data_IF_433682976102
#
_entry.id   IF_433682976102
#
_cell.length_a   1.000
_cell.length_b   1.000
_cell.length_c   1.000
_cell.angle_alpha   90.00
_cell.angle_beta   90.00
_cell.angle_gamma   90.00
#
_symmetry.space_group_name_H-M   'P 1'
#
loop_
_entity.id
_entity.type
_entity.pdbx_description
1 polymer ?
#
# COMPACT_ATOMS: atom_id res chain seq x y z
N UNK A 1 -10.36 10.46 5.92
CA UNK A 1 -11.07 9.73 6.01
C UNK A 1 -10.63 8.47 5.60
N UNK A 2 -11.07 7.60 6.74
CA UNK A 2 -10.47 5.66 6.46
C UNK A 2 -11.18 5.23 5.24
N UNK A 3 -10.40 4.92 4.59
CA UNK A 3 -10.99 3.59 3.69
C UNK A 3 -10.18 2.28 3.39
N UNK A 4 -10.94 1.30 3.09
CA UNK A 4 -10.29 -0.29 3.63
C UNK A 4 -10.38 -0.50 1.70
N UNK A 5 -9.38 -0.76 1.51
CA UNK A 5 -9.27 -1.60 0.17
C UNK A 5 -8.62 -3.13 0.73
N UNK A 6 -9.67 -4.35 0.37
CA UNK A 6 -9.22 -5.94 0.40
C UNK A 6 -8.11 -6.07 -0.69
N UNK A 7 -7.14 -6.80 -0.50
CA UNK A 7 -6.00 -7.16 -1.17
C UNK A 7 -6.39 -8.41 -1.68
N UNK A 8 -6.11 -9.13 -2.90
CA UNK A 8 -6.78 -9.79 -3.68
C UNK A 8 -5.14 -10.24 -4.33
N UNK A 9 -4.18 -10.96 -3.39
CA UNK A 9 -2.94 -11.50 -4.35
C UNK A 9 -3.09 -12.36 -5.19
N UNK A 10 -2.57 -11.85 -6.13
CA UNK A 10 -2.80 -13.48 -7.76
C UNK A 10 -1.57 -13.12 -7.93
N UNK A 11 -1.20 -14.53 -8.72
CA UNK A 11 0.35 -14.72 -9.11
C UNK A 11 0.47 -14.66 -10.95
N UNK A 12 -1.05 -14.28 -11.43
CA UNK A 12 -1.32 -14.02 -13.13
C UNK A 12 -1.29 -12.28 -12.70
N UNK A 13 -1.27 -11.63 -11.84
CA UNK A 13 -1.65 -9.91 -12.19
C UNK A 13 -1.14 -9.54 -11.15
N UNK A 14 -0.45 -8.22 -11.20
CA UNK A 14 -0.30 -7.14 -10.12
C UNK A 14 -1.78 -6.90 -9.48
N UNK A 15 -2.25 -6.79 -8.43
CA UNK A 15 -3.32 -5.86 -7.53
C UNK A 15 -2.91 -4.81 -7.44
N UNK A 16 -3.98 -3.55 -7.92
CA UNK A 16 -3.61 -2.49 -8.67
C UNK A 16 -4.82 -1.36 -7.41
N UNK A 17 -4.88 -0.83 -6.90
CA UNK A 17 -5.92 0.08 -6.33
C UNK A 17 -5.98 1.69 -6.13
N UNK A 18 -6.35 2.73 -6.31
CA UNK A 18 -6.33 3.81 -5.93
C UNK A 18 -6.70 4.61 -4.62
N UNK A 19 -5.85 5.29 -3.91
CA UNK A 19 -6.06 5.53 -2.30
C UNK A 19 -6.22 7.24 -2.14
N UNK A 20 -6.53 7.86 -1.18
CA UNK A 20 -5.96 8.86 -0.82
C UNK A 20 -5.45 8.84 0.66
N UNK A 21 -3.89 9.26 0.93
CA UNK A 21 -3.22 9.47 1.77
C UNK A 21 -2.91 11.19 2.13
N UNK A 22 -3.16 11.31 3.52
CA UNK A 22 -2.38 12.75 3.13
C UNK A 22 -3.30 13.82 2.71
N UNK A 23 -4.33 13.80 1.83
CA UNK A 23 -4.73 14.76 1.11
C UNK A 23 -4.54 14.36 -0.41
N UNK A 24 -3.32 13.49 -1.07
CA UNK A 24 -2.64 12.98 -1.98
C UNK A 24 -3.50 12.10 -2.90
N UNK A 25 -3.75 11.97 -4.29
CA UNK A 25 -4.22 10.76 -4.32
C UNK A 25 -3.30 9.95 -5.01
N UNK A 26 -2.98 8.80 -4.62
CA UNK A 26 -2.12 7.80 -5.37
C UNK A 26 -2.37 6.51 -5.97
N UNK A 27 -2.19 6.64 -6.90
CA UNK A 27 -2.31 5.04 -8.01
C UNK A 27 -1.25 4.28 -7.64
N UNK A 28 -1.56 2.84 -6.84
CA UNK A 28 -0.85 1.98 -5.80
C UNK A 28 -1.00 0.38 -6.35
N UNK A 29 0.47 0.15 -6.67
CA UNK A 29 0.48 -1.70 -7.34
C UNK A 29 1.41 -2.09 -6.54
N UNK A 30 1.09 -3.41 -5.97
CA UNK A 30 1.57 -4.45 -5.62
C UNK A 30 2.04 -5.45 -6.36
N UNK A 31 3.22 -5.50 -6.15
CA UNK A 31 4.16 -5.86 -7.32
C UNK A 31 4.74 -7.51 -5.96
N UNK A 32 4.72 -8.55 -6.77
CA UNK A 32 5.33 -9.73 -6.33
C UNK A 32 6.89 -9.96 -6.93
N UNK A 33 7.65 -9.77 -5.96
CA UNK A 33 9.28 -10.04 -6.27
C UNK A 33 9.54 -11.62 -6.17
N UNK A 34 9.60 -12.41 -6.90
CA UNK A 34 10.15 -13.29 -7.31
C UNK A 34 11.37 -14.07 -6.37
N UNK A 35 12.77 -13.07 -6.39
CA UNK A 35 13.60 -13.23 -6.03
C UNK A 35 13.48 -13.36 -4.49
N UNK A 36 13.02 -12.05 -4.05
CA UNK A 36 12.64 -11.85 -2.45
C UNK A 36 11.76 -12.70 -1.85
N UNK A 37 11.26 -13.23 -2.63
CA UNK A 37 9.35 -14.02 -2.35
C UNK A 37 9.20 -12.88 -1.21
N UNK A 38 8.59 -11.68 -1.35
CA UNK A 38 7.93 -10.65 -1.10
C UNK A 38 7.10 -9.35 -2.25
N UNK A 39 6.21 -9.21 -1.52
CA UNK A 39 5.52 -8.46 -2.02
C UNK A 39 5.94 -7.09 -1.98
N UNK A 40 5.94 -5.86 -2.66
CA UNK A 40 6.45 -4.54 -3.00
C UNK A 40 4.78 -3.50 -3.19
N UNK A 41 5.26 -2.67 -2.19
CA UNK A 41 3.84 -1.36 -2.44
C UNK A 41 4.99 -0.34 -3.41
N UNK A 42 4.51 -0.25 -4.71
CA UNK A 42 4.71 0.76 -5.64
C UNK A 42 3.57 2.10 -6.00
N UNK A 43 3.58 3.06 -5.16
CA UNK A 43 2.34 4.26 -5.75
C UNK A 43 3.07 5.22 -6.51
N UNK A 44 2.09 5.79 -7.40
CA UNK A 44 2.62 6.94 -8.25
C UNK A 44 1.55 8.08 -8.03
N UNK A 45 1.77 9.20 -8.66
CA UNK A 45 1.19 10.55 -8.53
C UNK A 45 0.26 10.62 -9.50
N UNK A 46 -0.38 11.91 -9.27
CA UNK A 46 -1.69 11.81 -10.64
C UNK A 46 -0.23 12.10 -12.48
N UNK A 47 1.10 12.86 -11.73
CA UNK A 47 2.07 12.95 -13.02
C UNK A 47 2.44 11.87 -13.64
N UNK A 48 1.97 10.34 -12.91
CA UNK A 48 2.51 9.05 -13.37
C UNK A 48 4.09 8.77 -12.30
N UNK A 49 4.64 9.83 -11.28
CA UNK A 49 6.09 9.83 -11.25
C UNK A 49 6.06 8.76 -10.17
N UNK A 50 6.92 7.94 -9.83
CA UNK A 50 7.08 7.15 -8.48
C UNK A 50 7.27 7.94 -7.44
N UNK A 51 6.66 7.76 -6.28
CA UNK A 51 6.67 8.78 -5.16
C UNK A 51 6.80 7.68 -4.09
N UNK A 52 6.73 6.72 -3.98
CA UNK A 52 6.74 5.51 -2.83
C UNK A 52 7.19 4.19 -3.91
N UNK A 53 8.09 3.44 -3.37
CA UNK A 53 8.70 2.02 -3.79
C UNK A 53 8.91 1.38 -2.48
N UNK A 54 8.38 0.92 -1.52
CA UNK A 54 8.36 -0.16 0.04
C UNK A 54 8.36 -1.70 -0.24
N UNK A 55 9.12 -2.15 0.30
CA UNK A 55 8.41 -3.57 0.91
C UNK A 55 7.26 -3.63 1.54
N UNK A 56 5.87 -4.66 1.30
CA UNK A 56 4.55 -4.53 1.79
C UNK A 56 5.16 -5.08 3.47
N UNK A 57 5.08 -4.53 4.27
CA UNK A 57 5.04 -5.12 5.59
C UNK A 57 3.29 -4.99 5.94
N UNK A 58 3.46 -6.40 6.68
CA UNK A 58 2.16 -6.53 7.97
C UNK A 58 2.52 -5.76 8.62
N UNK A 59 1.63 -4.80 9.47
CA UNK A 59 1.33 -4.41 10.88
C UNK A 59 0.77 -5.41 11.57
N UNK A 60 0.83 -5.51 12.96
CA UNK A 60 0.52 -6.08 13.90
C UNK A 60 -0.19 -5.66 14.49
N UNK A 61 -1.08 -6.83 15.17
CA UNK A 61 -2.30 -5.84 15.74
C UNK A 61 -2.21 -4.42 16.61
N UNK A 62 -1.25 -4.51 17.18
CA UNK A 62 -0.83 -3.62 18.59
C UNK A 62 0.11 -2.53 17.71
N UNK A 63 0.67 -2.25 16.63
CA UNK A 63 1.69 -1.48 16.26
C UNK A 63 0.89 -0.95 14.89
N UNK A 64 1.20 0.14 14.22
CA UNK A 64 0.73 0.44 12.96
C UNK A 64 2.39 1.09 12.14
N UNK A 65 2.58 0.77 10.67
CA UNK A 65 3.13 0.16 10.14
C UNK A 65 3.15 1.32 8.97
N UNK A 66 3.40 2.80 9.06
CA UNK A 66 2.78 3.51 7.83
C UNK A 66 4.09 3.42 6.67
N UNK A 67 3.45 2.76 5.50
CA UNK A 67 4.03 2.09 4.46
C UNK A 67 4.27 3.57 3.58
N UNK A 68 3.57 4.74 3.99
CA UNK A 68 3.24 6.21 2.96
C UNK A 68 3.93 6.87 3.88
N UNK A 69 4.99 6.98 4.54
CA UNK A 69 5.82 7.43 5.53
C UNK A 69 5.92 9.37 4.67
N UNK A 70 6.15 9.46 3.59
CA UNK A 70 6.41 10.70 2.72
C UNK A 70 5.08 11.18 2.98
N UNK A 71 3.81 10.89 2.81
CA UNK A 71 2.19 11.54 2.73
C UNK A 71 1.83 11.49 4.34
N UNK A 72 2.73 12.02 5.39
CA UNK A 72 2.34 11.91 6.95
C UNK A 72 1.58 13.63 7.05
N UNK A 73 0.67 13.71 7.78
CA UNK A 73 0.06 13.40 9.07
C UNK A 73 -0.83 11.49 8.13
N UNK A 74 -1.19 11.50 7.13
CA UNK A 74 -1.86 10.59 6.73
C UNK A 74 -1.16 9.27 6.14
N UNK A 75 -1.56 7.90 6.25
CA UNK A 75 -1.40 6.77 6.58
C UNK A 75 -1.87 5.60 5.42
N UNK A 76 -0.95 4.43 4.92
CA UNK A 76 -1.26 3.57 4.31
C UNK A 76 -0.74 2.33 5.14
N UNK A 77 -1.53 1.54 5.58
CA UNK A 77 -1.12 0.67 6.46
C UNK A 77 -1.87 -0.89 5.84
N UNK A 78 -1.04 -2.16 5.90
CA UNK A 78 -1.33 -3.20 5.34
C UNK A 78 -1.38 -3.88 6.69
N UNK A 79 -3.15 -4.17 6.66
CA UNK A 79 -3.59 -4.82 8.18
C UNK A 79 -3.61 -6.86 8.06
N UNK A 80 -2.80 -7.54 8.31
CA UNK A 80 -2.64 -9.21 8.01
C UNK A 80 -3.73 -9.52 8.22
N UNK A 81 -4.55 -9.24 9.80
CA UNK A 81 -5.43 -9.79 10.57
C UNK A 81 -6.66 -9.13 9.56
N UNK A 82 -6.81 -8.68 8.54
CA UNK A 82 -7.85 -8.62 7.94
C UNK A 82 -7.70 -8.70 5.72
N UNK A 83 -6.86 -8.87 5.93
CA UNK A 83 -6.08 -9.11 4.79
C UNK A 83 -6.71 -7.71 3.79
N UNK A 84 -6.73 -6.63 4.90
CA UNK A 84 -7.12 -5.00 3.85
C UNK A 84 -5.92 -3.96 3.54
N UNK A 85 -5.59 -3.04 3.29
CA UNK A 85 -5.40 -1.85 3.42
C UNK A 85 -6.33 -0.94 4.24
N UNK A 86 -5.73 -0.17 4.67
CA UNK A 86 -6.29 0.87 5.51
C UNK A 86 -5.48 2.69 5.12
N UNK A 87 -6.46 3.46 4.58
CA UNK A 87 -5.56 4.19 4.19
C UNK A 87 -6.40 5.45 4.74
N UNK A 88 -5.90 6.75 5.14
CA UNK A 88 -6.51 7.47 5.53
C UNK A 88 -5.59 9.52 5.52
#
# INVERSE_FOLDING_TARGET
MTTYTTFIPSDKAPFRFTASVGGETLFITILFNLYSNRYFIQATDGNNSVVLFVPMIASPLDSDINLALPFAPGSLIYRESTNNFEAT
#
